data_IF_096083422445
#
_entry.id   IF_096083422445
#
_cell.length_a   1.000
_cell.length_b   1.000
_cell.length_c   1.000
_cell.angle_alpha   90.00
_cell.angle_beta   90.00
_cell.angle_gamma   90.00
#
_symmetry.space_group_name_H-M   'P 1'
#
loop_
_entity.id
_entity.type
_entity.pdbx_description
1 polymer ?
#
# COMPACT_ATOMS: atom_id res chain seq x y z
N UNK A 1 -3.41 -26.89 -14.06
CA UNK A 1 -4.05 -25.95 -15.04
C UNK A 1 -3.72 -24.78 -14.22
N UNK A 2 -2.82 -23.58 -14.78
CA UNK A 2 -3.28 -22.43 -14.26
C UNK A 2 -4.33 -21.40 -14.37
N UNK A 3 -4.82 -20.99 -13.00
CA UNK A 3 -5.90 -20.31 -12.70
C UNK A 3 -5.61 -19.04 -13.74
N UNK A 4 -6.47 -18.45 -14.21
CA UNK A 4 -6.64 -17.67 -15.12
C UNK A 4 -7.10 -16.40 -14.52
N UNK A 5 -7.65 -16.58 -13.36
CA UNK A 5 -8.38 -15.19 -12.36
C UNK A 5 -7.76 -15.76 -11.36
N UNK A 6 -6.96 -14.88 -10.54
CA UNK A 6 -6.61 -14.73 -9.06
C UNK A 6 -7.48 -14.29 -7.99
N UNK A 7 -7.42 -14.16 -6.94
CA UNK A 7 -8.03 -13.53 -5.57
C UNK A 7 -7.62 -13.09 -4.75
N UNK A 8 -7.56 -12.41 -4.24
CA UNK A 8 -6.82 -11.72 -2.63
C UNK A 8 -8.30 -10.56 -2.40
N UNK A 9 -7.29 -10.47 -1.23
CA UNK A 9 -8.37 -9.16 -0.19
C UNK A 9 -7.26 -8.51 0.12
N UNK A 10 -7.25 -7.22 0.89
CA UNK A 10 -6.86 -6.39 1.37
C UNK A 10 -6.44 -6.54 2.78
N UNK A 11 -5.33 -6.45 3.42
CA UNK A 11 -4.79 -7.08 4.99
C UNK A 11 -5.81 -6.83 5.80
N UNK A 12 -6.28 -5.59 6.12
CA UNK A 12 -7.58 -4.97 7.16
C UNK A 12 -8.57 -5.93 6.77
N UNK A 13 -8.71 -6.52 5.74
CA UNK A 13 -10.08 -7.36 5.54
C UNK A 13 -9.99 -8.81 6.02
N UNK A 14 -8.90 -9.03 6.13
CA UNK A 14 -9.03 -10.01 6.78
C UNK A 14 -8.50 -10.07 8.90
N UNK A 15 -9.64 -11.01 8.94
CA UNK A 15 -9.47 -11.27 10.84
C UNK A 15 -7.71 -11.24 11.32
N UNK A 16 -7.14 -10.75 12.22
CA UNK A 16 -6.35 -10.59 12.68
C UNK A 16 -4.90 -10.57 12.37
N UNK A 17 -4.95 -9.39 11.16
CA UNK A 17 -4.33 -9.00 10.16
C UNK A 17 -2.57 -9.21 10.05
N UNK A 18 -2.02 -8.24 9.60
CA UNK A 18 -0.63 -8.12 9.88
C UNK A 18 0.25 -9.44 9.55
N UNK A 19 1.06 -10.47 10.20
CA UNK A 19 1.52 -11.43 9.98
C UNK A 19 1.01 -13.09 9.44
N UNK A 20 -0.08 -12.72 10.38
CA UNK A 20 -1.31 -14.13 10.08
C UNK A 20 -2.04 -14.19 8.79
N UNK A 21 -2.39 -12.87 8.77
CA UNK A 21 -2.87 -12.42 7.22
C UNK A 21 -2.23 -13.44 6.17
N UNK A 22 -1.35 -13.82 5.42
CA UNK A 22 -0.75 -15.25 4.53
C UNK A 22 -1.23 -16.29 4.83
N UNK A 23 -1.51 -16.74 5.94
CA UNK A 23 -1.85 -18.38 6.65
C UNK A 23 -3.58 -17.95 6.54
N UNK A 24 -4.28 -17.19 6.93
CA UNK A 24 -5.76 -16.56 6.65
C UNK A 24 -6.27 -16.34 5.69
N UNK A 25 -5.17 -15.88 4.46
CA UNK A 25 -5.57 -15.80 2.96
C UNK A 25 -5.52 -17.31 2.51
N UNK A 26 -4.65 -17.94 3.09
CA UNK A 26 -4.73 -19.38 2.38
C UNK A 26 -5.78 -20.62 2.75
N UNK A 27 -6.16 -19.89 3.94
CA UNK A 27 -6.96 -21.11 4.16
C UNK A 27 -8.12 -20.59 3.81
N UNK A 28 -8.13 -18.96 3.56
CA UNK A 28 -9.80 -19.00 2.60
C UNK A 28 -9.56 -19.64 1.13
N UNK A 29 -8.62 -20.13 0.73
CA UNK A 29 -8.40 -19.99 -0.43
C UNK A 29 -8.10 -19.06 -1.76
N UNK A 30 -7.84 -17.77 -1.03
CA UNK A 30 -7.08 -16.91 -1.52
C UNK A 30 -5.70 -17.20 -1.96
N UNK A 31 -5.64 -16.21 -2.94
CA UNK A 31 -4.17 -16.59 -4.12
C UNK A 31 -3.47 -15.36 -3.90
N UNK A 32 -3.73 -14.09 -3.19
CA UNK A 32 -3.29 -13.41 -2.87
C UNK A 32 -3.27 -12.45 -1.64
N UNK A 33 -2.55 -11.11 -1.02
CA UNK A 33 -2.90 -9.98 -0.48
C UNK A 33 -2.39 -8.62 -0.66
N UNK A 34 -3.20 -7.78 -0.60
CA UNK A 34 -2.95 -6.18 -0.93
C UNK A 34 -1.83 -6.07 0.65
N UNK A 35 -0.98 -5.75 0.35
CA UNK A 35 -0.51 -5.01 1.57
C UNK A 35 -0.58 -3.77 2.34
N UNK A 36 -0.74 -3.88 3.02
CA UNK A 36 -0.68 -1.95 3.96
C UNK A 36 0.61 -1.46 3.79
N UNK A 37 1.34 -0.22 3.90
CA UNK A 37 2.53 0.42 4.07
C UNK A 37 2.37 0.34 5.50
N UNK A 38 1.77 0.67 5.76
CA UNK A 38 1.76 1.20 7.92
C UNK A 38 0.80 2.99 8.02
N UNK A 39 1.26 3.02 9.25
CA UNK A 39 0.67 4.63 9.81
C UNK A 39 1.99 5.06 9.86
N UNK A 40 2.10 6.25 9.66
CA UNK A 40 3.19 7.06 9.97
C UNK A 40 3.55 7.53 11.89
N UNK A 41 2.11 6.91 12.76
CA UNK A 41 2.43 6.75 13.96
C UNK A 41 2.91 5.21 14.75
N UNK A 42 3.47 4.51 13.70
CA UNK A 42 4.05 3.17 13.71
C UNK A 42 5.19 3.48 12.79
N UNK A 43 5.88 4.42 12.29
CA UNK A 43 6.93 4.20 11.95
C UNK A 43 6.61 2.91 10.49
N UNK A 44 5.69 2.97 9.95
CA UNK A 44 5.31 2.04 8.45
C UNK A 44 6.22 1.07 8.59
N UNK A 45 5.30 -0.06 9.50
CA UNK A 45 5.75 -1.16 9.16
C UNK A 45 6.30 -2.62 8.24
N UNK A 46 5.83 -2.23 7.27
CA UNK A 46 5.74 -2.36 6.02
C UNK A 46 7.55 -1.91 5.47
N UNK A 47 8.27 -0.84 6.21
CA UNK A 47 9.10 -0.17 5.37
C UNK A 47 10.57 -0.84 6.35
N UNK A 48 10.09 -1.79 7.50
CA UNK A 48 11.16 -2.30 8.41
C UNK A 48 11.83 -3.88 7.28
N UNK A 49 13.09 -3.67 6.81
CA UNK A 49 13.44 -5.23 5.83
C UNK A 49 13.20 -6.00 6.90
N UNK A 50 13.29 -6.71 7.99
CA UNK A 50 12.99 -7.55 8.94
C UNK A 50 10.99 -8.29 8.31
N UNK A 51 10.43 -7.09 8.51
CA UNK A 51 8.81 -7.34 8.36
C UNK A 51 8.66 -7.83 6.93
N UNK A 52 9.28 -7.26 5.73
CA UNK A 52 9.32 -7.63 4.40
C UNK A 52 9.62 -9.13 4.18
N UNK A 53 11.24 -9.22 4.87
CA UNK A 53 11.57 -10.57 4.62
C UNK A 53 10.92 -11.55 5.03
N UNK A 54 9.74 -11.29 6.41
CA UNK A 54 9.02 -12.55 7.25
C UNK A 54 7.53 -12.35 5.86
N UNK A 55 7.18 -11.22 5.20
CA UNK A 55 6.33 -11.55 4.63
C UNK A 55 6.55 -12.24 2.98
N UNK A 56 7.77 -12.04 2.29
CA UNK A 56 8.28 -12.89 1.74
C UNK A 56 8.46 -14.29 1.49
N UNK A 57 9.12 -14.64 2.81
CA UNK A 57 9.37 -15.85 3.01
C UNK A 57 8.01 -16.99 2.94
N UNK A 58 6.84 -16.04 4.15
CA UNK A 58 5.92 -16.25 4.32
C UNK A 58 5.23 -17.07 3.24
N UNK A 59 4.93 -15.62 2.28
CA UNK A 59 4.36 -15.83 0.71
C UNK A 59 4.64 -17.07 0.39
N UNK A 60 5.93 -16.90 0.24
CA UNK A 60 6.58 -18.31 -0.73
C UNK A 60 6.08 -19.69 -0.11
N UNK A 61 6.29 -19.64 1.58
CA UNK A 61 5.73 -20.74 2.00
C UNK A 61 4.41 -21.16 1.47
N UNK A 62 3.48 -20.29 1.58
CA UNK A 62 1.94 -20.68 1.28
C UNK A 62 1.57 -20.29 -0.34
N UNK A 63 2.72 -20.25 -0.63
CA UNK A 63 1.98 -19.65 -2.48
C UNK A 63 0.97 -18.67 -2.18
N UNK A 64 1.41 -17.87 -1.26
CA UNK A 64 0.18 -16.30 -1.79
C UNK A 64 1.47 -15.06 -2.22
N UNK A 65 0.68 -14.23 -3.15
CA UNK A 65 1.99 -13.02 -3.64
C UNK A 65 0.53 -11.76 -3.03
N UNK A 66 2.05 -10.46 -3.19
CA UNK A 66 1.41 -9.74 -3.11
C UNK A 66 1.57 -9.09 -4.26
N UNK A 67 0.17 -8.51 -4.80
CA UNK A 67 0.18 -8.39 -5.80
C UNK A 67 0.25 -6.32 -5.46
N UNK A 68 0.45 -6.09 -4.55
CA UNK A 68 0.02 -4.30 -4.70
C UNK A 68 0.67 -3.89 -3.36
N UNK A 69 0.92 -2.71 -2.76
CA UNK A 69 0.56 -1.75 -1.58
C UNK A 69 -0.13 -0.81 -1.57
N UNK A 70 -1.27 -0.67 -0.51
CA UNK A 70 -2.25 0.34 -0.34
C UNK A 70 -1.16 1.39 0.81
N UNK A 71 -1.06 2.79 0.64
CA UNK A 71 -1.28 3.52 1.12
C UNK A 71 -2.34 4.29 2.20
N UNK A 72 -2.34 3.83 3.10
CA UNK A 72 -3.49 3.29 4.09
C UNK A 72 -3.45 4.70 4.70
N UNK A 73 -2.65 5.06 5.28
CA UNK A 73 -2.52 6.37 5.85
C UNK A 73 -2.64 7.66 5.39
N UNK A 74 -2.21 7.63 4.14
CA UNK A 74 -2.81 8.83 3.37
C UNK A 74 -4.33 9.32 3.52
N UNK A 75 -5.18 8.55 4.26
CA UNK A 75 -6.76 8.97 4.51
C UNK A 75 -6.62 9.75 5.20
N UNK A 76 -5.47 9.71 6.88
CA UNK A 76 -5.73 10.39 7.70
C UNK A 76 -4.50 11.42 7.55
N UNK A 77 -3.39 11.46 7.11
CA UNK A 77 -2.78 12.71 6.46
C UNK A 77 -3.08 12.62 4.78
N UNK A 78 -3.63 13.76 4.67
CA UNK A 78 -4.32 13.72 2.89
C UNK A 78 -3.59 14.95 2.72
N UNK A 79 -3.03 14.24 1.45
CA UNK A 79 -2.79 15.39 0.05
C UNK A 79 -3.01 16.30 -0.69
N UNK A 80 -4.66 16.21 -0.43
CA UNK A 80 -5.68 16.84 -1.46
C UNK A 80 -4.94 18.17 -1.32
N UNK A 81 -5.06 18.81 -0.26
CA UNK A 81 -4.44 20.31 -0.29
C UNK A 81 -3.57 20.86 -0.25
N UNK A 82 -2.10 19.66 -1.27
CA UNK A 82 -1.03 19.98 -1.82
C UNK A 82 0.22 19.38 -0.97
N UNK A 83 1.41 19.57 -1.02
CA UNK A 83 2.30 19.10 -0.55
C UNK A 83 2.99 19.95 0.56
N UNK A 84 2.36 20.98 0.34
CA UNK A 84 3.26 22.35 1.51
C UNK A 84 2.44 22.55 2.56
N UNK A 85 0.86 21.13 3.16
CA UNK A 85 0.75 21.58 4.26
C UNK A 85 1.38 20.43 4.77
N UNK A 86 1.17 20.16 6.46
CA UNK A 86 1.60 19.16 6.95
C UNK A 86 1.68 17.65 6.72
N UNK A 87 0.38 17.79 6.16
CA UNK A 87 0.09 16.39 6.32
C UNK A 87 0.39 15.92 4.62
N UNK A 88 0.41 16.77 4.16
CA UNK A 88 0.76 16.91 2.59
C UNK A 88 2.06 16.53 2.88
N UNK A 89 3.37 16.98 3.18
CA UNK A 89 4.39 16.39 3.39
C UNK A 89 4.79 15.05 3.67
N UNK A 90 3.57 15.00 4.98
CA UNK A 90 3.70 13.13 5.71
C UNK A 90 2.93 12.34 4.67
N UNK A 91 2.49 12.52 3.74
CA UNK A 91 2.00 12.09 2.23
C UNK A 91 3.12 11.72 1.52
N UNK A 92 3.41 12.43 1.05
CA UNK A 92 4.29 12.77 0.33
C UNK A 92 5.50 11.88 0.55
N UNK A 93 6.11 11.89 1.64
CA UNK A 93 7.06 11.31 2.61
C UNK A 93 6.69 9.72 2.19
N UNK A 94 5.63 9.26 2.81
CA UNK A 94 5.13 7.72 2.51
C UNK A 94 4.86 7.39 1.39
N UNK A 95 5.04 8.21 0.62
CA UNK A 95 4.63 7.74 -1.16
C UNK A 95 6.21 7.25 -2.12
N UNK A 96 6.88 8.08 -1.32
CA UNK A 96 8.22 7.69 -1.54
C UNK A 96 8.92 6.49 -1.12
N UNK A 97 8.44 6.67 0.11
CA UNK A 97 8.97 5.29 0.98
C UNK A 97 8.61 3.82 0.24
N UNK A 98 6.96 3.98 -0.01
CA UNK A 98 6.35 3.04 -0.38
C UNK A 98 6.72 2.91 -2.35
N UNK A 99 7.45 3.59 -3.05
CA UNK A 99 8.35 3.25 -4.24
C UNK A 99 9.27 2.37 -3.71
N UNK A 100 9.85 2.55 -3.03
CA UNK A 100 11.68 2.06 -2.10
C UNK A 100 11.12 0.74 -2.00
N UNK A 101 9.99 0.00 -0.91
CA UNK A 101 9.39 -0.74 -0.48
C UNK A 101 8.93 -2.01 -1.49
N UNK A 102 8.32 -1.25 -2.68
CA UNK A 102 7.99 -1.59 -3.64
C UNK A 102 8.96 -2.19 -4.11
N UNK A 103 10.00 -1.69 -4.46
CA UNK A 103 10.93 -2.17 -5.38
C UNK A 103 11.47 -3.16 -4.74
N UNK A 104 11.95 -2.60 -3.18
CA UNK A 104 12.65 -4.02 -2.38
C UNK A 104 11.81 -5.53 -2.28
N UNK A 105 10.59 -5.50 -2.08
CA UNK A 105 9.73 -6.44 -2.18
C UNK A 105 9.29 -7.56 -3.62
N UNK A 106 9.92 -6.49 -4.65
CA UNK A 106 9.20 -6.93 -5.97
C UNK A 106 7.77 -6.67 -6.37
N UNK A 107 6.90 -5.64 -5.80
CA UNK A 107 5.99 -5.46 -5.77
C UNK A 107 5.98 -4.37 -7.13
N UNK A 108 4.98 -4.59 -7.92
CA UNK A 108 4.81 -3.41 -9.20
C UNK A 108 3.41 -2.86 -9.21
N UNK A 109 2.69 -2.69 -8.16
CA UNK A 109 1.58 -1.78 -7.86
C UNK A 109 1.35 -1.22 -6.57
N UNK A 110 1.11 0.19 -6.48
CA UNK A 110 0.66 0.93 -5.86
C UNK A 110 -0.25 1.26 -5.75
N UNK A 111 -1.74 1.15 -4.69
CA UNK A 111 -3.04 1.87 -4.52
C UNK A 111 -3.03 3.07 -3.36
N UNK A 112 -3.11 4.30 -4.34
CA UNK A 112 -3.39 5.58 -3.51
C UNK A 112 -4.71 5.91 -3.46
N UNK A 113 -5.13 5.85 -2.37
CA UNK A 113 -6.93 6.15 -1.99
C UNK A 113 -7.43 7.41 -1.71
N UNK A 114 -8.44 7.48 -2.92
CA UNK A 114 -8.69 8.96 -2.94
C UNK A 114 -10.26 9.25 -2.20
N UNK A 115 -10.09 8.84 -0.97
CA UNK A 115 -11.54 8.95 -0.33
C UNK A 115 -11.25 9.41 1.34
N UNK A 116 -12.18 9.43 2.00
CA UNK A 116 -12.12 10.31 3.12
C UNK A 116 -11.33 11.97 3.14
N UNK A 117 -10.19 12.10 3.88
CA UNK A 117 -9.32 13.17 3.47
C UNK A 117 -9.04 13.39 2.43
N UNK A 118 -8.90 12.31 1.28
CA UNK A 118 -8.71 12.83 -0.04
C UNK A 118 -10.12 12.88 -0.69
N UNK A 119 -11.17 12.82 -0.25
CA UNK A 119 -12.37 13.03 -1.56
C UNK A 119 -12.36 13.94 -2.28
N UNK A 120 -12.29 14.20 -3.28
CA UNK A 120 -12.23 14.73 -4.06
C UNK A 120 -13.70 15.38 -4.57
N UNK A 121 -13.90 16.79 -4.24
CA UNK A 121 -15.09 17.30 -3.90
C UNK A 121 -15.24 18.88 -4.75
N UNK A 122 -14.01 19.28 -5.62
CA UNK A 122 -13.83 20.44 -6.19
C UNK A 122 -12.18 20.18 -7.61
N UNK A 123 -12.16 21.01 -8.06
CA UNK A 123 -11.12 20.66 -9.05
C UNK A 123 -9.55 21.21 -8.76
N UNK A 124 -9.88 21.60 -7.67
CA UNK A 124 -8.44 21.76 -7.21
C UNK A 124 -7.46 20.62 -6.29
N UNK A 125 -8.86 19.59 -5.59
CA UNK A 125 -8.47 18.28 -5.46
C UNK A 125 -8.01 17.38 -6.59
N UNK A 126 -8.80 17.63 -7.66
CA UNK A 126 -8.21 16.76 -9.25
C UNK A 126 -6.55 17.50 -9.56
N UNK A 127 -6.38 18.47 -9.54
CA UNK A 127 -5.08 18.37 -9.65
C UNK A 127 -4.21 18.54 -9.12
N UNK A 128 -4.20 18.05 -7.58
CA UNK A 128 -3.57 18.13 -6.82
C UNK A 128 -3.09 16.38 -6.44
N UNK A 129 -4.77 15.65 -6.92
CA UNK A 129 -4.61 13.92 -7.05
C UNK A 129 -3.40 13.66 -8.60
N UNK A 130 -3.64 14.69 -9.40
CA UNK A 130 -2.37 14.55 -10.19
C UNK A 130 -1.18 14.68 -10.01
N UNK A 131 -0.77 15.65 -9.16
CA UNK A 131 0.36 16.20 -9.18
C UNK A 131 0.92 14.95 -7.80
N UNK A 132 0.39 14.28 -7.81
CA UNK A 132 0.48 13.20 -6.65
C UNK A 132 0.90 11.92 -7.36
N UNK A 133 0.14 11.45 -8.07
CA UNK A 133 0.54 10.36 -9.33
C UNK A 133 1.55 10.80 -9.67
N UNK A 134 1.52 11.82 -10.35
CA UNK A 134 2.77 12.26 -11.11
C UNK A 134 4.18 12.06 -9.96
N UNK A 135 4.14 12.40 -8.97
CA UNK A 135 4.97 12.53 -8.16
C UNK A 135 5.52 11.21 -7.50
N UNK A 136 4.44 10.10 -7.37
CA UNK A 136 4.43 8.70 -7.33
C UNK A 136 5.61 8.41 -8.74
N UNK A 137 5.07 8.44 -9.90
CA UNK A 137 5.77 7.84 -10.87
C UNK A 137 6.98 8.25 -11.36
N UNK A 138 7.28 9.80 -11.12
CA UNK A 138 8.70 10.29 -11.12
C UNK A 138 9.83 9.62 -9.92
N UNK A 139 9.02 9.13 -9.15
CA UNK A 139 10.09 8.27 -8.02
C UNK A 139 10.40 6.64 -8.54
N UNK A 140 9.40 6.07 -9.39
CA UNK A 140 9.34 5.03 -9.62
C UNK A 140 10.45 4.57 -10.48
N UNK A 141 10.80 5.34 -11.55
CA UNK A 141 11.67 5.47 -12.99
C UNK A 141 12.95 5.50 -12.19
#
# INVERSE_FOLDING_TARGET
>A
MEKKIKFGCVAWGLPGGGYFGPQIAKEAGLDGIQLELGSYEWGYPLAQKQVQEAYLEEGNRLGIEYPSIVLNDVMDHEFIHGKDTENGKIAYDQMELAVQVAAEMGISKIMVPNFLGNLITEESHVEATKDALRFICEKSD
#
